data_IF_084915696077
#
_entry.id   IF_084915696077
#
_cell.length_a   1.000
_cell.length_b   1.000
_cell.length_c   1.000
_cell.angle_alpha   90.00
_cell.angle_beta   90.00
_cell.angle_gamma   90.00
#
_symmetry.space_group_name_H-M   'P 1'
#
loop_
_entity.id
_entity.type
_entity.pdbx_description
1 polymer ?
#
# COMPACT_ATOMS: atom_id res chain seq x y z
N UNK A 1 -1.46 -23.59 11.39
CA UNK A 1 -1.45 -23.79 12.66
C UNK A 1 -1.90 -22.36 13.22
N UNK A 2 -2.62 -22.26 14.50
CA UNK A 2 -3.07 -21.54 15.10
C UNK A 2 -2.32 -20.39 15.86
N UNK A 3 -1.90 -19.47 15.14
CA UNK A 3 -1.32 -18.40 15.64
C UNK A 3 -1.79 -17.48 16.97
N UNK A 4 -1.09 -18.51 18.31
CA UNK A 4 -1.98 -17.73 19.59
C UNK A 4 -1.66 -16.01 19.48
N UNK A 5 -2.57 -15.41 20.07
CA UNK A 5 -2.88 -13.63 19.97
C UNK A 5 -2.40 -13.69 21.29
N UNK A 6 -1.89 -12.76 21.54
CA UNK A 6 -1.28 -11.99 23.15
C UNK A 6 -1.70 -11.03 23.13
N UNK A 7 -2.59 -11.14 24.26
CA UNK A 7 -3.15 -9.08 24.30
C UNK A 7 -2.23 -8.69 25.32
N UNK A 8 -1.41 -7.24 24.32
CA UNK A 8 -0.99 -6.51 25.26
C UNK A 8 -1.25 -5.55 25.15
N UNK A 9 -0.60 -4.29 26.09
CA UNK A 9 -0.74 -2.71 26.11
C UNK A 9 1.07 -2.73 25.87
N UNK A 10 0.89 -0.72 25.02
CA UNK A 10 2.29 -0.81 25.00
C UNK A 10 2.73 0.44 25.84
N UNK A 11 4.11 0.25 26.64
CA UNK A 11 5.07 -0.30 25.95
C UNK A 11 5.01 -1.50 26.19
N UNK A 12 5.11 -2.90 26.30
CA UNK A 12 5.67 -4.02 26.21
C UNK A 12 6.46 -4.48 27.91
N UNK A 13 5.74 -5.37 28.14
CA UNK A 13 6.64 -5.65 29.83
C UNK A 13 7.60 -6.64 29.21
N UNK A 14 9.08 -6.88 30.10
CA UNK A 14 9.95 -7.58 29.80
C UNK A 14 9.51 -8.96 29.51
N UNK A 15 8.94 -9.27 29.92
CA UNK A 15 8.02 -11.03 29.82
C UNK A 15 7.64 -11.04 28.32
N UNK A 16 7.16 -10.03 27.54
CA UNK A 16 6.48 -9.74 26.50
C UNK A 16 7.43 -9.58 25.75
N UNK A 17 8.38 -8.96 25.98
CA UNK A 17 9.57 -8.84 24.81
C UNK A 17 10.42 -10.04 24.73
N UNK A 18 11.02 -10.60 25.85
CA UNK A 18 11.35 -12.21 25.86
C UNK A 18 10.44 -13.20 24.81
N UNK A 19 9.28 -13.35 25.63
CA UNK A 19 8.51 -13.99 24.63
C UNK A 19 8.41 -13.63 23.07
N UNK A 20 8.54 -12.70 22.37
CA UNK A 20 9.00 -12.30 20.79
C UNK A 20 10.10 -12.46 20.48
N UNK A 21 11.12 -12.04 21.59
CA UNK A 21 12.48 -12.54 21.42
C UNK A 21 12.73 -14.00 20.88
N UNK A 22 12.00 -15.33 21.87
CA UNK A 22 12.07 -16.67 21.47
C UNK A 22 11.30 -16.82 20.34
N UNK A 23 10.22 -16.32 20.07
CA UNK A 23 9.45 -16.19 18.85
C UNK A 23 8.70 -15.27 17.81
N UNK A 24 9.69 -15.62 17.02
CA UNK A 24 8.91 -14.24 15.90
C UNK A 24 8.13 -14.49 15.10
N UNK A 25 7.24 -15.27 15.45
CA UNK A 25 5.79 -15.33 14.89
C UNK A 25 4.82 -15.36 15.86
N UNK A 26 4.65 -15.21 16.98
CA UNK A 26 3.80 -14.66 17.96
C UNK A 26 2.78 -13.64 16.98
N UNK A 27 1.35 -13.29 17.54
CA UNK A 27 1.20 -11.64 16.66
C UNK A 27 0.47 -11.57 17.88
N UNK A 28 0.91 -10.35 18.19
CA UNK A 28 0.17 -9.77 19.15
C UNK A 28 -1.24 -8.70 19.03
N UNK A 29 -1.89 -9.00 19.94
CA UNK A 29 -3.22 -8.09 19.95
C UNK A 29 -3.34 -6.85 20.89
N UNK A 30 -3.14 -5.43 20.09
CA UNK A 30 -2.69 -4.33 20.73
C UNK A 30 -3.98 -3.04 21.20
N UNK A 31 -3.83 -3.25 22.25
CA UNK A 31 -4.87 -2.27 22.74
C UNK A 31 -4.58 -1.04 23.33
N UNK A 32 -4.66 0.40 22.01
CA UNK A 32 -4.19 1.09 21.79
C UNK A 32 -4.75 2.32 22.90
N UNK A 33 -6.12 1.70 23.33
CA UNK A 33 -6.92 2.93 24.48
C UNK A 33 -6.21 2.33 25.77
N UNK A 34 -5.76 1.50 26.30
CA UNK A 34 -5.60 1.11 27.46
C UNK A 34 -3.49 1.72 27.20
N UNK A 35 -2.98 1.41 25.76
CA UNK A 35 -1.86 1.83 25.87
C UNK A 35 -1.26 3.04 26.63
N UNK A 36 -0.03 3.38 27.59
CA UNK A 36 0.11 5.17 27.92
C UNK A 36 1.17 5.64 26.90
N UNK A 37 1.20 5.17 25.92
CA UNK A 37 1.92 6.07 24.50
C UNK A 37 0.69 6.46 23.69
N UNK A 38 1.24 7.15 23.02
CA UNK A 38 0.10 7.78 21.76
C UNK A 38 0.24 7.13 20.61
N UNK A 39 -0.76 7.28 19.60
CA UNK A 39 -1.17 6.13 18.36
C UNK A 39 0.56 6.53 17.60
N UNK A 40 0.89 7.53 17.41
CA UNK A 40 2.12 7.89 16.54
C UNK A 40 3.31 7.20 17.08
N UNK A 41 3.24 6.93 18.72
CA UNK A 41 4.31 5.85 19.68
C UNK A 41 4.57 5.02 19.15
N UNK A 42 2.80 4.87 19.02
CA UNK A 42 2.31 2.91 19.07
C UNK A 42 2.85 2.44 17.45
N UNK A 43 2.85 3.52 16.52
CA UNK A 43 3.11 2.69 15.19
C UNK A 43 4.45 2.87 15.23
N UNK A 44 5.71 3.63 15.79
CA UNK A 44 6.91 3.64 16.08
C UNK A 44 7.63 2.64 16.78
N UNK A 45 7.19 2.37 17.31
CA UNK A 45 7.22 0.45 18.34
C UNK A 45 6.74 -0.35 17.66
N UNK A 46 5.92 -0.24 16.87
CA UNK A 46 5.40 -1.56 16.32
C UNK A 46 6.21 -2.09 14.99
N UNK A 47 6.77 -0.58 14.05
CA UNK A 47 7.96 -0.87 13.27
C UNK A 47 8.97 -1.03 14.09
N UNK A 48 9.72 -0.49 14.89
CA UNK A 48 11.23 -0.37 15.75
C UNK A 48 11.48 -2.26 15.96
N UNK A 49 10.54 -2.80 16.55
CA UNK A 49 10.17 -4.14 16.69
C UNK A 49 10.36 -4.92 15.86
N UNK A 50 9.63 -4.32 14.22
CA UNK A 50 8.82 -5.65 13.20
C UNK A 50 7.82 -6.04 14.17
N UNK A 51 7.23 -6.04 15.13
CA UNK A 51 5.75 -6.68 15.63
C UNK A 51 5.08 -6.81 14.83
N UNK A 52 4.81 -8.17 14.60
CA UNK A 52 3.53 -8.52 14.17
C UNK A 52 1.86 -8.41 15.08
N UNK A 53 1.47 -7.17 14.23
CA UNK A 53 0.23 -7.04 15.44
C UNK A 53 -0.63 -6.30 14.86
N UNK A 54 -1.91 -7.25 15.58
CA UNK A 54 -3.00 -6.99 15.62
C UNK A 54 -3.96 -5.16 16.77
N UNK A 55 -4.00 -4.01 15.87
CA UNK A 55 -4.06 -3.15 16.55
C UNK A 55 -5.98 -2.68 16.69
N UNK A 56 -6.39 -2.90 17.82
CA UNK A 56 -7.82 -2.72 18.69
C UNK A 56 -7.81 -1.06 18.28
N UNK A 57 -8.89 -0.78 18.75
CA UNK A 57 -9.56 0.33 18.88
C UNK A 57 -8.63 1.66 17.90
N UNK A 58 -8.96 1.26 16.70
CA UNK A 58 -7.90 1.98 15.79
C UNK A 58 -9.08 3.41 15.45
N UNK A 59 -8.22 4.67 15.85
CA UNK A 59 -8.89 5.47 15.25
C UNK A 59 -8.10 6.81 14.47
N UNK A 60 -8.82 8.04 14.27
CA UNK A 60 -8.34 8.41 13.09
C UNK A 60 -7.16 9.26 13.04
N UNK A 61 -6.61 9.59 14.54
CA UNK A 61 -5.27 10.26 14.61
C UNK A 61 -3.83 9.00 14.05
N UNK A 62 -4.64 7.18 14.93
CA UNK A 62 -3.40 6.20 14.17
C UNK A 62 -3.39 6.46 12.33
N UNK A 63 -4.78 6.34 12.32
CA UNK A 63 -5.03 5.94 10.44
C UNK A 63 -3.95 7.23 9.75
N UNK A 64 -4.37 8.74 10.35
CA UNK A 64 -3.61 9.94 9.92
C UNK A 64 -1.82 9.48 10.25
N UNK A 65 -0.94 9.54 11.05
CA UNK A 65 0.13 8.68 11.09
C UNK A 65 0.60 7.82 10.39
N UNK A 66 -0.68 6.58 10.27
CA UNK A 66 -0.14 5.55 9.83
C UNK A 66 0.10 5.57 8.14
N UNK A 67 -0.64 6.47 7.34
CA UNK A 67 -0.45 7.11 6.23
C UNK A 67 0.45 7.87 5.63
N UNK A 68 1.21 8.82 6.66
CA UNK A 68 1.91 9.33 6.73
C UNK A 68 3.60 8.72 7.28
N UNK A 69 3.21 7.98 7.79
CA UNK A 69 4.60 6.77 8.30
C UNK A 69 6.05 6.74 7.13
N UNK A 70 6.85 7.43 7.97
CA UNK A 70 8.27 6.94 6.91
C UNK A 70 8.63 4.99 7.03
N UNK A 71 8.00 4.91 8.05
CA UNK A 71 8.33 3.10 8.70
C UNK A 71 7.62 2.04 8.03
N UNK A 72 7.37 0.84 7.82
CA UNK A 72 6.48 0.00 7.23
C UNK A 72 6.08 -0.91 8.82
N UNK A 73 4.69 -1.08 8.68
CA UNK A 73 4.31 -1.68 10.15
C UNK A 73 4.00 -2.51 9.57
N UNK A 74 4.11 -3.93 10.42
CA UNK A 74 3.28 -5.02 10.28
C UNK A 74 2.02 -5.16 10.90
N UNK A 75 1.52 -4.99 10.44
CA UNK A 75 0.10 -4.94 10.88
C UNK A 75 -1.23 -5.01 9.72
N UNK A 76 -1.75 -6.53 9.54
CA UNK A 76 -2.31 -6.73 8.16
C UNK A 76 -4.21 -5.87 8.52
N UNK A 77 -4.20 -5.71 9.93
CA UNK A 77 -5.30 -5.17 9.80
C UNK A 77 -5.11 -3.36 9.66
N UNK A 78 -4.43 -2.86 10.03
CA UNK A 78 -4.12 -1.63 9.64
C UNK A 78 -4.53 -1.10 7.94
N UNK A 79 -2.90 -2.19 7.56
CA UNK A 79 -3.59 -2.23 6.20
C UNK A 79 -4.48 -2.42 5.28
N UNK A 80 -5.51 -3.62 5.58
CA UNK A 80 -7.15 -3.48 5.41
C UNK A 80 -7.97 -2.04 5.73
N UNK A 81 -7.72 -1.70 7.00
CA UNK A 81 -8.26 -0.14 6.98
C UNK A 81 -8.37 0.68 5.93
N UNK A 82 -6.58 1.13 6.09
CA UNK A 82 -6.28 1.81 5.69
C UNK A 82 -6.67 1.59 3.49
N UNK A 83 -6.69 0.27 3.16
CA UNK A 83 -7.38 -0.13 2.01
C UNK A 83 -8.45 0.32 1.77
N UNK A 84 -9.29 0.19 2.69
CA UNK A 84 -10.95 0.21 2.75
C UNK A 84 -11.32 1.52 2.51
N UNK A 85 -10.21 2.30 3.23
CA UNK A 85 -10.06 4.50 3.41
C UNK A 85 -9.93 4.55 1.55
N UNK A 86 -8.68 3.88 1.00
CA UNK A 86 -8.69 4.18 -0.22
C UNK A 86 -9.38 4.07 -1.42
N UNK A 87 -10.10 2.55 -1.43
CA UNK A 87 -10.95 1.93 -1.94
C UNK A 87 -12.16 3.35 -1.95
N UNK A 88 -12.80 3.18 -0.19
CA UNK A 88 -13.64 4.00 -0.31
C UNK A 88 -13.55 5.33 -0.79
N UNK A 89 -12.75 6.29 -0.53
CA UNK A 89 -12.08 7.68 -1.00
C UNK A 89 -12.78 7.55 -3.00
N UNK A 90 -12.05 6.01 -3.23
CA UNK A 90 -12.19 6.05 -5.24
C UNK A 90 -13.52 5.82 -5.39
N UNK A 91 -13.61 4.93 -4.75
CA UNK A 91 -15.90 3.48 -5.37
C UNK A 91 -16.48 4.21 -4.23
N UNK A 92 -16.77 5.03 -3.34
CA UNK A 92 -17.52 4.67 -1.95
C UNK A 92 -17.76 3.39 -1.36
N UNK A 93 -16.98 2.37 -1.75
CA UNK A 93 -17.26 0.36 -1.53
C UNK A 93 -16.00 0.37 -0.39
N UNK A 94 -16.32 -0.02 0.74
CA UNK A 94 -15.22 -1.23 1.63
C UNK A 94 -14.82 -2.28 0.42
N UNK A 95 -13.70 -2.76 0.78
CA UNK A 95 -12.58 -4.10 0.44
C UNK A 95 -12.94 -5.35 1.60
N UNK A 96 -12.49 -4.54 2.68
CA UNK A 96 -12.34 -5.81 3.77
C UNK A 96 -13.37 -5.73 4.80
N UNK A 97 -14.20 -6.45 4.79
CA UNK A 97 -15.21 -6.41 5.73
C UNK A 97 -15.06 -6.98 7.21
N UNK A 98 -13.64 -7.72 7.10
CA UNK A 98 -13.47 -8.01 8.72
C UNK A 98 -12.53 -7.18 9.41
N UNK A 99 -12.52 -5.68 8.96
CA UNK A 99 -11.90 -4.63 9.87
C UNK A 99 -13.04 -3.56 9.96
N UNK A 100 -14.31 -3.66 9.81
CA UNK A 100 -15.65 -3.15 10.23
C UNK A 100 -15.94 -2.49 11.31
N UNK A 101 -15.61 -3.57 12.55
CA UNK A 101 -15.34 -3.73 14.04
C UNK A 101 -13.82 -2.43 14.29
N UNK A 102 -13.40 -2.78 13.53
CA UNK A 102 -12.45 -1.86 14.21
C UNK A 102 -12.17 -0.18 13.76
N UNK A 103 -12.68 0.36 12.92
CA UNK A 103 -12.83 1.85 12.13
C UNK A 103 -14.30 1.78 11.66
N UNK A 104 -15.22 2.26 11.98
CA UNK A 104 -16.61 2.35 11.83
C UNK A 104 -17.15 3.43 10.22
N UNK A 105 -17.92 3.10 9.65
CA UNK A 105 -18.32 3.84 8.62
C UNK A 105 -18.35 5.24 8.73
N UNK A 106 -18.61 6.09 9.70
CA UNK A 106 -18.80 6.98 10.05
C UNK A 106 -17.29 7.40 10.69
N UNK A 107 -16.64 7.02 10.96
CA UNK A 107 -14.85 7.20 10.99
C UNK A 107 -14.48 7.25 9.36
N UNK A 108 -15.08 6.14 8.89
CA UNK A 108 -14.15 6.09 7.34
C UNK A 108 -14.59 7.33 6.61
N UNK A 109 -15.78 7.77 6.67
CA UNK A 109 -16.23 8.67 5.74
C UNK A 109 -15.92 10.37 6.00
N UNK A 110 -15.85 10.81 7.42
CA UNK A 110 -14.85 11.31 8.24
C UNK A 110 -13.75 11.36 7.54
N UNK A 111 -12.89 10.43 7.92
CA UNK A 111 -11.61 10.91 7.71
C UNK A 111 -10.94 10.50 5.89
N UNK A 112 -12.10 10.76 4.84
CA UNK A 112 -12.12 10.23 3.76
C UNK A 112 -12.21 11.74 3.53
N UNK A 113 -13.27 12.79 4.35
CA UNK A 113 -13.50 13.61 3.98
C UNK A 113 -12.38 14.94 4.37
N UNK A 114 -11.43 14.44 5.49
CA UNK A 114 -10.41 15.22 5.86
C UNK A 114 -9.48 15.43 5.25
N UNK A 115 -9.30 14.10 4.20
CA UNK A 115 -7.35 13.63 3.98
C UNK A 115 -8.12 13.84 2.43
N UNK A 116 -8.78 14.26 1.71
CA UNK A 116 -9.08 14.07 0.40
C UNK A 116 -7.80 14.67 -0.50
N UNK A 117 -6.61 15.45 -0.28
CA UNK A 117 -5.48 15.98 -0.87
C UNK A 117 -4.42 14.92 -0.96
N UNK A 118 -3.84 13.89 0.48
CA UNK A 118 -3.57 13.01 0.89
C UNK A 118 -3.83 11.62 0.31
N UNK A 119 -4.95 11.59 0.33
CA UNK A 119 -5.66 10.66 -0.60
C UNK A 119 -5.62 10.74 -1.93
N UNK A 120 -5.66 11.80 -2.99
CA UNK A 120 -5.63 11.81 -4.12
C UNK A 120 -4.35 11.61 -4.31
N UNK A 121 -3.21 12.10 -3.38
CA UNK A 121 -1.67 11.75 -4.06
C UNK A 121 -1.82 10.08 -3.83
N UNK A 122 -2.04 9.13 -2.60
CA UNK A 122 -1.75 7.99 -2.64
C UNK A 122 -2.07 7.27 -3.94
N UNK A 123 -3.97 7.66 -4.27
CA UNK A 123 -4.34 7.17 -5.55
C UNK A 123 -3.43 7.22 -6.57
N UNK A 124 -2.99 8.34 -7.42
CA UNK A 124 -2.11 8.79 -8.21
C UNK A 124 -1.01 7.80 -8.60
N UNK A 125 -0.48 7.88 -7.45
CA UNK A 125 1.02 6.66 -6.60
C UNK A 125 0.62 5.54 -7.47
N UNK A 126 -0.40 4.80 -6.67
CA UNK A 126 -1.22 3.75 -7.13
C UNK A 126 -1.28 3.52 -8.12
N UNK A 127 -1.97 4.53 -9.09
CA UNK A 127 -2.73 4.41 -10.78
C UNK A 127 -1.47 4.48 -11.34
N UNK A 128 -0.38 4.87 -11.28
CA UNK A 128 0.45 5.26 -11.87
C UNK A 128 1.69 3.94 -12.08
N UNK A 129 1.45 2.91 -11.30
CA UNK A 129 1.74 1.24 -10.97
C UNK A 129 2.16 0.68 -12.23
N UNK A 130 0.72 0.78 -13.54
CA UNK A 130 0.80 0.10 -14.33
C UNK A 130 1.47 1.18 -15.71
N UNK A 131 1.79 1.87 -15.47
CA UNK A 131 2.98 2.62 -16.60
C UNK A 131 4.21 2.35 -16.00
N UNK A 132 4.57 2.15 -14.66
CA UNK A 132 5.70 1.51 -14.58
C UNK A 132 5.83 0.47 -14.78
N UNK A 133 5.25 -0.69 -14.29
CA UNK A 133 5.38 -2.03 -15.07
C UNK A 133 5.46 -2.14 -16.62
N UNK A 134 4.84 -1.21 -16.87
CA UNK A 134 4.95 -0.99 -18.79
C UNK A 134 7.01 -0.67 -18.72
N UNK A 135 7.01 0.55 -18.13
CA UNK A 135 8.55 0.42 -18.31
C UNK A 135 9.54 -0.09 -17.86
N UNK A 136 8.75 -1.06 -16.70
CA UNK A 136 9.98 -2.24 -16.49
C UNK A 136 10.35 -3.38 -17.74
N UNK A 137 9.19 -3.44 -18.14
CA UNK A 137 9.54 -4.77 -19.06
C UNK A 137 9.89 -4.34 -20.38
N UNK A 138 11.13 -5.14 -20.55
CA UNK A 138 11.66 -5.45 -21.98
C UNK A 138 10.97 -6.11 -22.90
N UNK A 139 9.68 -6.92 -22.43
CA UNK A 139 9.05 -7.47 -23.44
C UNK A 139 7.99 -6.33 -24.46
N UNK A 140 8.01 -5.33 -23.60
CA UNK A 140 6.53 -4.57 -23.77
C UNK A 140 7.60 -3.36 -24.66
N UNK A 141 8.70 -2.90 -24.37
CA UNK A 141 9.39 -2.22 -24.48
C UNK A 141 10.83 -1.99 -25.16
N UNK A 142 11.49 -1.54 -26.01
CA UNK A 142 12.86 -1.96 -25.98
C UNK A 142 13.72 -0.82 -25.34
N UNK A 143 15.10 -0.84 -25.06
CA UNK A 143 15.91 0.55 -24.23
C UNK A 143 15.36 1.48 -25.32
N UNK A 144 15.72 1.66 -26.43
CA UNK A 144 15.63 2.82 -27.25
C UNK A 144 13.72 3.62 -27.36
N UNK A 145 12.75 2.52 -26.94
CA UNK A 145 11.44 3.52 -27.23
C UNK A 145 11.32 3.42 -25.71
N UNK A 146 12.20 3.07 -24.48
CA UNK A 146 11.55 3.37 -23.20
C UNK A 146 12.44 4.90 -23.14
N UNK A 147 13.48 5.66 -23.33
CA UNK A 147 14.04 6.49 -23.60
C UNK A 147 13.08 7.46 -24.26
N UNK A 148 12.32 6.74 -25.12
CA UNK A 148 11.52 8.16 -26.21
C UNK A 148 10.74 7.91 -25.15
N UNK A 149 9.89 6.63 -24.22
CA UNK A 149 8.24 7.27 -24.11
C UNK A 149 8.78 8.11 -23.12
N UNK A 150 9.96 7.67 -21.78
CA UNK A 150 10.12 8.71 -20.68
C UNK A 150 10.37 10.17 -21.55
N UNK A 151 10.85 10.28 -22.29
CA UNK A 151 10.57 12.10 -22.69
C UNK A 151 9.18 12.54 -22.91
N UNK A 152 8.30 11.44 -22.92
CA UNK A 152 6.65 12.29 -23.26
C UNK A 152 6.08 11.95 -22.18
N UNK A 153 6.74 11.61 -20.98
CA UNK A 153 5.89 11.23 -19.45
C UNK A 153 5.90 12.39 -18.79
N UNK A 154 5.60 12.80 -18.06
CA UNK A 154 5.40 13.56 -17.09
C UNK A 154 6.08 13.04 -15.59
N UNK A 155 7.65 12.98 -15.30
CA UNK A 155 8.06 12.82 -13.81
C UNK A 155 8.22 13.35 -13.11
N UNK A 156 8.14 13.12 -12.01
CA UNK A 156 7.71 13.66 -10.45
C UNK A 156 8.80 13.05 -9.73
N UNK A 157 10.42 13.61 -9.30
CA UNK A 157 10.94 13.21 -8.58
C UNK A 157 10.87 13.69 -7.22
N UNK A 158 9.95 14.42 -6.75
CA UNK A 158 9.83 14.83 -5.28
C UNK A 158 9.01 13.43 -4.82
N UNK A 159 9.28 13.50 -3.37
CA UNK A 159 8.26 12.62 -2.45
C UNK A 159 7.35 13.52 -2.43
N UNK A 160 5.97 12.50 -2.89
CA UNK A 160 4.75 13.30 -2.10
C UNK A 160 4.83 12.51 -0.75
N UNK A 161 5.59 13.52 0.41
CA UNK A 161 5.42 13.59 1.96
C UNK A 161 4.38 13.24 2.23
N UNK A 162 2.88 13.31 1.98
CA UNK A 162 1.49 12.73 2.86
C UNK A 162 1.69 10.83 2.15
N UNK A 163 2.84 10.17 1.31
CA UNK A 163 2.47 9.27 0.90
C UNK A 163 3.54 8.18 1.67
N UNK A 164 3.32 7.61 2.01
CA UNK A 164 4.10 6.93 3.68
C UNK A 164 5.09 5.07 3.02
N UNK A 165 5.51 4.82 3.55
CA UNK A 165 6.48 3.97 3.06
C UNK A 165 5.26 2.61 3.31
N UNK A 166 4.09 2.68 3.82
CA UNK A 166 2.92 1.40 3.91
C UNK A 166 2.74 1.37 2.53
N UNK A 167 3.16 1.95 1.63
CA UNK A 167 2.21 1.59 0.25
C UNK A 167 2.50 0.15 -0.44
N UNK A 168 3.87 -0.66 -0.18
CA UNK A 168 4.25 -1.43 -0.39
C UNK A 168 3.27 -2.71 0.76
N UNK A 169 2.91 -2.29 1.97
CA UNK A 169 2.03 -3.47 2.33
C UNK A 169 0.85 -3.73 1.97
N UNK A 170 0.34 -2.63 1.39
CA UNK A 170 -1.40 -2.46 0.96
C UNK A 170 -1.36 -2.57 -0.41
N UNK A 171 -0.25 -2.72 -1.49
CA UNK A 171 -0.73 -3.38 -2.63
C UNK A 171 -0.14 -4.47 -2.74
N UNK A 172 0.15 -5.67 -1.50
CA UNK A 172 0.20 -6.95 -1.32
C UNK A 172 -1.00 -7.48 -0.94
N UNK A 173 -1.87 -6.69 -0.65
CA UNK A 173 -3.28 -7.15 0.03
C UNK A 173 -3.84 -7.92 -1.48
N UNK A 174 -4.32 -9.07 -0.76
CA UNK A 174 -5.13 -10.27 -1.75
C UNK A 174 -6.02 -8.87 -2.01
N UNK A 175 -6.59 -9.04 -3.17
CA UNK A 175 -7.85 -8.19 -4.39
C UNK A 175 -7.44 -6.56 -4.04
N UNK A 176 -6.86 -6.62 -3.65
CA UNK A 176 -6.56 -4.66 -3.27
C UNK A 176 -6.35 -4.00 -4.82
N UNK A 177 -5.12 -4.33 -5.36
CA UNK A 177 -4.98 -3.80 -6.67
C UNK A 177 -5.53 -4.05 -7.82
N UNK A 178 -6.38 -4.94 -8.03
CA UNK A 178 -7.01 -5.67 -8.97
C UNK A 178 -8.16 -5.13 -8.57
N UNK A 179 -9.21 -4.93 -7.91
CA UNK A 179 -10.16 -3.98 -7.45
C UNK A 179 -9.68 -2.22 -7.69
N UNK A 180 -9.12 -1.58 -6.91
CA UNK A 180 -8.41 -0.57 -7.31
C UNK A 180 -8.43 0.20 -8.51
N UNK A 181 -7.28 -0.47 -9.32
CA UNK A 181 -7.28 -0.37 -10.57
C UNK A 181 -8.08 -0.83 -11.49
N UNK A 182 -9.34 -1.89 -11.33
CA UNK A 182 -10.01 -1.96 -12.58
C UNK A 182 -11.23 -0.94 -12.36
N UNK A 183 -11.13 -0.18 -11.66
CA UNK A 183 -12.27 1.22 -11.97
C UNK A 183 -11.61 2.65 -13.08
N UNK A 184 -10.32 2.09 -13.53
CA UNK A 184 -9.92 3.29 -14.49
C UNK A 184 -9.71 2.23 -15.93
N UNK A 185 -9.94 3.27 -16.79
CA UNK A 185 -9.07 2.17 -18.53
C UNK A 185 -7.76 2.47 -18.20
N UNK A 186 -7.51 1.83 -18.92
CA UNK A 186 -5.97 0.92 -19.00
C UNK A 186 -5.20 2.45 -19.33
N UNK A 187 -5.74 3.15 -20.38
CA UNK A 187 -4.90 4.02 -21.12
C UNK A 187 -5.01 5.19 -20.41
N UNK A 188 -6.03 5.90 -19.52
CA UNK A 188 -5.92 6.82 -18.74
C UNK A 188 -4.96 6.48 -17.98
N UNK A 189 -4.64 5.46 -17.45
CA UNK A 189 -3.48 4.57 -16.72
C UNK A 189 -2.00 5.05 -17.02
N UNK A 190 -2.18 5.28 -17.95
CA UNK A 190 -0.82 5.10 -19.29
C UNK A 190 -0.20 6.14 -19.26
N UNK A 191 -0.92 7.38 -18.82
CA UNK A 191 -0.90 8.99 -19.37
C UNK A 191 -0.49 9.32 -18.02
N UNK A 192 -0.70 8.56 -17.28
CA UNK A 192 -0.52 9.35 -15.64
C UNK A 192 0.57 9.73 -15.17
N UNK A 193 1.29 10.53 -14.70
CA UNK A 193 2.63 11.22 -14.08
C UNK A 193 3.83 9.72 -13.55
N UNK A 194 4.77 9.69 -13.56
CA UNK A 194 5.76 8.64 -13.16
C UNK A 194 6.11 9.32 -11.89
N UNK A 195 5.45 8.88 -10.71
CA UNK A 195 6.50 8.65 -9.67
C UNK A 195 7.70 8.65 -8.86
N UNK A 196 9.12 8.85 -9.49
CA UNK A 196 10.25 8.49 -9.49
C UNK A 196 10.47 8.40 -8.16
N UNK A 197 10.45 8.67 -6.79
CA UNK A 197 10.90 8.77 -5.58
C UNK A 197 10.05 7.49 -5.55
N UNK A 198 8.90 7.01 -5.46
CA UNK A 198 8.22 5.60 -4.92
C UNK A 198 9.16 4.61 -5.55
N UNK A 199 9.07 4.60 -6.93
CA UNK A 199 9.43 3.19 -7.96
C UNK A 199 10.86 3.23 -8.16
N UNK A 200 11.62 3.90 -7.97
CA UNK A 200 12.81 4.10 -8.51
C UNK A 200 14.14 4.05 -7.34
N UNK A 201 13.67 4.43 -5.86
CA UNK A 201 14.60 4.47 -4.70
C UNK A 201 14.16 3.55 -3.76
N UNK A 202 15.41 3.17 -2.78
CA UNK A 202 14.84 2.27 -1.59
C UNK A 202 14.56 2.73 -0.73
N UNK A 203 12.82 3.13 -0.56
CA UNK A 203 12.49 4.19 0.09
C UNK A 203 11.67 2.94 1.13
N UNK A 204 11.76 1.42 0.96
CA UNK A 204 10.31 0.94 1.68
C UNK A 204 11.20 -0.43 2.53
N UNK A 205 12.25 -0.26 3.41
CA UNK A 205 12.72 -0.76 4.21
C UNK A 205 14.27 -1.35 3.00
N UNK A 206 14.96 -0.32 2.53
CA UNK A 206 15.85 -0.80 1.36
C UNK A 206 15.73 -1.98 0.09
N UNK A 207 14.03 -1.84 0.01
CA UNK A 207 13.77 -2.53 -1.20
C UNK A 207 13.18 -1.02 -1.91
N UNK A 208 12.67 -1.25 -3.33
CA UNK A 208 11.58 -0.59 -4.23
C UNK A 208 10.35 -1.25 -4.59
N UNK A 209 9.54 -0.40 -5.00
CA UNK A 209 8.24 -0.66 -5.27
C UNK A 209 8.56 -2.32 -6.02
N UNK A 210 9.18 -2.56 -7.00
CA UNK A 210 9.52 -3.57 -7.91
C UNK A 210 9.80 -4.68 -7.29
N UNK A 211 10.68 -4.52 -6.20
CA UNK A 211 11.25 -6.11 -5.50
C UNK A 211 9.86 -6.44 -4.40
N UNK A 212 9.32 -5.30 -4.08
CA UNK A 212 8.15 -6.04 -3.54
C UNK A 212 7.33 -6.58 -4.23
N UNK A 213 6.60 -5.77 -5.65
CA UNK A 213 5.71 -6.22 -6.67
C UNK A 213 6.15 -7.72 -6.94
N UNK A 214 7.77 -8.23 -7.19
CA UNK A 214 8.33 -9.03 -7.89
C UNK A 214 7.72 -10.00 -6.52
N UNK A 215 7.76 -10.17 -5.74
CA UNK A 215 7.99 -11.51 -4.73
C UNK A 215 6.15 -11.71 -4.23
N UNK A 216 5.33 -10.99 -4.75
CA UNK A 216 3.99 -11.10 -4.13
C UNK A 216 3.10 -11.74 -5.53
N UNK A 217 2.35 -12.48 -5.25
CA UNK A 217 1.93 -13.16 -6.01
C UNK A 217 0.93 -12.46 -6.91
N UNK A 218 -0.15 -11.99 -5.79
CA UNK A 218 -0.92 -11.47 -6.77
C UNK A 218 -0.80 -10.28 -7.56
N UNK A 219 0.24 -9.73 -7.21
CA UNK A 219 0.48 -8.22 -8.07
C UNK A 219 1.40 -8.75 -9.15
N UNK A 220 2.02 -10.07 -9.48
CA UNK A 220 2.56 -10.54 -10.49
C UNK A 220 1.28 -11.12 -11.04
N UNK A 221 0.15 -11.23 -10.82
CA UNK A 221 -1.03 -11.84 -11.62
C UNK A 221 -1.56 -10.64 -12.18
N UNK A 222 -1.80 -9.72 -11.72
CA UNK A 222 -1.73 -7.94 -12.14
C UNK A 222 -0.95 -7.81 -13.22
N UNK A 223 -0.02 -7.98 -13.68
CA UNK A 223 1.15 -7.62 -13.99
C UNK A 223 0.68 -8.52 -15.66
N UNK A 224 0.73 -9.48 -15.46
CA UNK A 224 0.68 -10.41 -16.15
C UNK A 224 -0.58 -10.06 -17.10
N UNK A 225 -2.07 -9.82 -16.47
CA UNK A 225 -3.14 -9.46 -16.97
C UNK A 225 -2.89 -8.17 -17.56
N UNK A 226 -2.06 -7.43 -17.27
CA UNK A 226 -1.90 -5.94 -17.54
C UNK A 226 -1.04 -6.24 -19.27
N UNK A 227 -0.26 -7.03 -19.25
CA UNK A 227 0.69 -7.28 -20.08
C UNK A 227 -0.21 -8.02 -21.37
N UNK A 228 -1.06 -8.76 -21.12
CA UNK A 228 -1.67 -9.30 -21.76
C UNK A 228 -2.75 -8.06 -22.49
N UNK A 229 -3.89 -7.28 -21.60
CA UNK A 229 -4.64 -5.78 -22.39
C UNK A 229 -3.24 -5.26 -23.57
N UNK A 230 -1.86 -5.15 -23.13
CA UNK A 230 -1.12 -4.20 -23.94
C UNK A 230 -1.07 -4.80 -25.30
N UNK A 231 -0.80 -5.91 -24.84
CA UNK A 231 -0.03 -6.48 -26.30
C UNK A 231 -1.52 -6.95 -27.49
N UNK A 232 -2.79 -6.75 -26.82
CA UNK A 232 -3.93 -6.75 -27.55
C UNK A 232 -4.20 -5.80 -28.26
N UNK A 233 -3.84 -4.43 -27.34
CA UNK A 233 -3.94 -2.74 -28.36
C UNK A 233 -2.90 -2.79 -29.21
N UNK A 234 -1.20 -3.10 -28.75
CA UNK A 234 -0.48 -3.18 -29.86
C UNK A 234 -0.90 -3.78 -31.61
N UNK A 235 -1.91 -5.32 -31.09
CA UNK A 235 -1.62 -5.68 -32.23
C UNK A 235 -3.18 -5.44 -33.26
N UNK A 236 -3.97 -5.05 -32.06
CA UNK A 236 -4.94 -4.20 -32.97
C UNK A 236 -4.36 -2.98 -34.08
N UNK A 237 -3.48 -2.26 -33.26
CA UNK A 237 -2.82 -0.91 -34.11
C UNK A 237 -2.10 -1.72 -35.53
N UNK A 238 -1.59 -2.61 -35.55
CA UNK A 238 -0.93 -3.44 -36.61
C UNK A 238 -1.82 -3.84 -37.82
N UNK A 239 -3.60 -3.94 -37.85
CA UNK A 239 -4.25 -4.56 -38.31
C UNK A 239 -5.32 -3.87 -38.89
N UNK A 240 -5.08 -2.44 -38.56
CA UNK A 240 -5.77 -1.41 -39.19
C UNK A 240 -5.11 -0.55 -40.45
N UNK A 241 -3.94 -0.67 -40.56
CA UNK A 241 -3.25 -0.01 -42.16
C UNK A 241 -3.80 -0.76 -42.72
#
# INVERSE_FOLDING_TARGET
MSSSLIEVTLPLTPENQMRYFNDKNLVFSIDVKGSRITPKQCLLTLSNMRLKAHVQDVDAEMMEHYMRSKYVIESTNLHKIFANILTGYKTGKLLYSDVENEFTLDQYAEFIFKNQNSLANWAQVIESIPLYLMMCSNELLTAETKDEFREQIQIIEDPLDDVGANLSQIVSLPEFLNFFLNQNDIVEMLVKPYYAHHFDRFVYNSENLIQFLAAEKHASQFAIELFSVIRCLKGASKNGD
#
